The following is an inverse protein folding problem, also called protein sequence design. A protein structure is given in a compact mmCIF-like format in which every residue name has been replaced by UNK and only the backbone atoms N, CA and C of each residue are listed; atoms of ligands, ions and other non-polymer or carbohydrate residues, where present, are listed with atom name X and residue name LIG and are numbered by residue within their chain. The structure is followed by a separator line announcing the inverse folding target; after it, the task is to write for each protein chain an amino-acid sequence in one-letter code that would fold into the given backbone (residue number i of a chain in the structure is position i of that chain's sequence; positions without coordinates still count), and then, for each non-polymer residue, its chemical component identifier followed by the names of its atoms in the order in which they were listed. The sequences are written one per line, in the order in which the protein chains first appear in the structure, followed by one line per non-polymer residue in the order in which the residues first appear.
data_IF_214545803071
#
_entry.id   IF_214545803071
#
_cell.length_a   1.000
_cell.length_b   1.000
_cell.length_c   1.000
_cell.angle_alpha   90.00
_cell.angle_beta   90.00
_cell.angle_gamma   90.00
#
_symmetry.space_group_name_H-M   'P 1'
#
loop_
_entity.id
_entity.type
_entity.pdbx_description
1 polymer ?
#
# COMPACT_ATOMS: atom_id res chain seq x y z
N UNK A 1 20.75 1.49 -1.23
CA UNK A 1 20.92 2.80 -0.13
C UNK A 1 20.28 4.08 -0.75
N UNK A 2 19.51 4.88 -0.08
CA UNK A 2 18.99 6.19 -0.72
C UNK A 2 19.66 7.20 -1.59
N UNK A 3 19.87 6.03 -2.87
CA UNK A 3 20.90 7.06 -3.95
C UNK A 3 20.15 8.51 -4.18
N UNK A 4 18.27 8.34 -3.94
CA UNK A 4 18.09 9.56 -4.37
C UNK A 4 18.14 10.55 -3.51
N UNK A 5 18.24 10.28 -2.40
CA UNK A 5 18.63 11.05 -1.09
C UNK A 5 20.09 11.99 -1.30
N UNK A 6 21.12 10.91 -1.50
CA UNK A 6 22.24 11.41 -1.75
C UNK A 6 22.28 12.36 -2.87
N UNK A 7 21.59 12.24 -4.16
CA UNK A 7 21.78 12.50 -5.47
C UNK A 7 20.94 14.16 -5.37
N UNK A 8 20.14 14.12 -4.36
CA UNK A 8 19.38 15.31 -4.49
C UNK A 8 19.83 16.61 -3.15
N UNK A 9 20.62 15.80 -2.47
CA UNK A 9 21.27 16.48 -1.46
C UNK A 9 23.57 17.14 -1.76
N UNK A 10 23.76 16.31 -2.85
CA UNK A 10 24.83 16.37 -2.78
C UNK A 10 25.31 18.28 -3.15
N UNK A 11 24.15 18.43 -4.57
CA UNK A 11 24.01 20.02 -4.66
C UNK A 11 22.97 20.45 -4.40
N UNK A 12 22.53 21.24 -3.19
CA UNK A 12 21.26 21.56 -2.55
C UNK A 12 20.71 22.50 -3.31
N UNK A 13 19.78 22.44 -3.87
CA UNK A 13 18.86 24.22 -4.15
C UNK A 13 17.54 23.61 -3.50
N UNK A 14 17.03 25.01 -3.74
CA UNK A 14 15.70 25.15 -3.00
C UNK A 14 14.23 23.64 -3.34
N UNK A 15 14.26 23.31 -4.68
CA UNK A 15 13.88 22.22 -5.19
C UNK A 15 13.97 20.92 -4.80
N UNK A 16 15.29 20.80 -4.73
CA UNK A 16 15.80 19.24 -4.42
C UNK A 16 15.78 19.65 -2.63
N UNK A 17 15.91 20.05 -1.93
CA UNK A 17 15.84 19.93 -0.58
C UNK A 17 14.39 19.72 -0.20
N UNK A 18 13.54 20.60 -0.88
CA UNK A 18 11.53 20.26 -1.05
C UNK A 18 11.62 19.01 -1.63
N UNK A 19 12.17 18.64 -2.27
CA UNK A 19 11.51 16.99 -2.38
C UNK A 19 12.65 16.20 -1.64
N UNK A 20 13.43 16.26 -1.34
CA UNK A 20 14.16 15.75 0.04
C UNK A 20 14.05 15.21 1.09
N UNK A 21 13.09 16.23 1.64
CA UNK A 21 12.28 16.64 2.88
C UNK A 21 10.95 15.86 2.85
N UNK A 22 10.45 16.03 1.54
CA UNK A 22 9.11 14.91 1.33
C UNK A 22 9.21 14.04 1.37
N UNK A 23 10.59 13.17 0.72
CA UNK A 23 10.53 11.82 0.76
C UNK A 23 10.82 11.32 2.20
N UNK A 24 11.62 11.95 2.89
CA UNK A 24 12.10 11.41 4.14
C UNK A 24 11.20 11.48 4.85
N UNK A 25 9.51 12.41 4.54
CA UNK A 25 8.82 12.69 5.63
C UNK A 25 7.64 11.42 5.52
N UNK A 26 7.56 10.68 4.37
CA UNK A 26 6.71 9.87 3.93
C UNK A 26 7.57 8.31 4.45
N UNK A 27 8.76 8.33 3.80
CA UNK A 27 9.36 6.72 4.23
C UNK A 27 10.26 7.18 5.14
N UNK A 28 10.99 8.56 5.71
CA UNK A 28 12.02 8.17 6.58
C UNK A 28 11.89 7.51 7.52
N UNK A 29 10.71 6.80 8.16
CA UNK A 29 10.67 5.98 9.38
C UNK A 29 11.24 4.60 9.11
N UNK A 30 10.77 3.56 8.28
CA UNK A 30 11.32 2.49 7.11
C UNK A 30 12.68 2.57 7.02
N UNK A 31 13.13 3.87 6.30
CA UNK A 31 14.22 3.81 6.46
C UNK A 31 15.45 4.07 7.52
N UNK A 32 14.74 4.36 8.72
CA UNK A 32 15.06 4.44 10.38
C UNK A 32 15.48 3.45 10.76
N UNK A 33 14.14 2.33 10.11
CA UNK A 33 14.77 0.90 10.73
C UNK A 33 15.68 -0.14 10.08
N UNK A 34 15.35 0.17 8.80
CA UNK A 34 16.27 -0.80 7.67
C UNK A 34 17.43 -0.03 7.82
N UNK A 35 18.33 0.85 7.75
CA UNK A 35 18.86 1.86 6.94
C UNK A 35 19.49 2.91 8.35
N UNK A 36 19.75 2.88 9.61
CA UNK A 36 19.88 4.01 10.80
C UNK A 36 20.80 4.66 10.19
N UNK A 37 21.92 4.28 10.19
CA UNK A 37 23.46 4.73 9.93
C UNK A 37 23.00 5.87 8.45
N UNK A 38 22.90 5.65 7.19
CA UNK A 38 22.40 6.09 6.22
C UNK A 38 21.52 7.47 6.48
N UNK A 39 20.50 7.15 7.19
CA UNK A 39 19.32 8.05 7.44
C UNK A 39 20.18 9.17 8.64
N UNK A 40 21.08 8.68 9.52
CA UNK A 40 21.46 9.95 10.33
C UNK A 40 22.13 10.26 9.38
N UNK A 41 22.82 9.95 8.60
CA UNK A 41 23.67 11.20 7.46
C UNK A 41 22.85 12.09 6.53
N UNK A 42 21.70 11.59 6.00
CA UNK A 42 20.82 12.44 5.62
C UNK A 42 20.32 13.23 6.42
N UNK A 43 19.86 13.10 7.71
CA UNK A 43 19.67 14.27 8.39
C UNK A 43 20.52 14.97 9.40
N UNK A 44 21.65 15.04 9.43
CA UNK A 44 23.47 15.41 9.43
C UNK A 44 23.50 16.39 7.95
N UNK A 45 23.18 16.00 7.01
CA UNK A 45 23.69 16.92 5.82
C UNK A 45 22.16 17.98 5.69
N UNK A 46 21.38 17.39 5.87
CA UNK A 46 19.69 18.29 6.09
C UNK A 46 19.96 20.05 7.53
N UNK A 47 20.84 19.28 8.33
CA UNK A 47 21.43 19.95 9.54
C UNK A 47 22.06 21.18 8.82
N UNK A 48 23.14 20.55 8.45
CA UNK A 48 24.36 21.71 7.96
C UNK A 48 23.67 22.65 6.63
N UNK A 49 22.82 22.19 5.93
CA UNK A 49 21.85 23.13 4.81
C UNK A 49 21.42 24.07 6.25
N UNK A 50 20.65 24.12 6.70
CA UNK A 50 19.68 25.02 7.81
C UNK A 50 20.66 25.85 8.21
N UNK A 51 22.27 25.27 8.63
CA UNK A 51 22.71 26.48 9.14
C UNK A 51 23.97 26.87 8.22
N UNK A 52 24.09 26.52 7.34
CA UNK A 52 24.86 27.53 5.92
C UNK A 52 23.85 28.37 5.81
N UNK A 53 22.35 28.60 6.12
CA UNK A 53 21.78 29.63 5.59
C UNK A 53 21.76 29.78 4.20
N UNK A 54 22.36 29.42 2.92
CA UNK A 54 21.99 30.03 2.05
C UNK A 54 21.03 28.98 0.72
N UNK A 55 20.09 28.74 1.83
CA UNK A 55 18.44 27.87 1.43
C UNK A 55 17.69 29.13 1.33
N UNK A 56 16.55 29.06 0.89
CA UNK A 56 15.22 30.14 0.74
C UNK A 56 14.66 29.78 2.10
N UNK A 57 13.89 30.87 2.78
CA UNK A 57 13.00 30.69 3.75
C UNK A 57 11.94 29.47 4.12
N UNK A 58 11.48 29.40 2.87
CA UNK A 58 10.32 28.19 2.65
C UNK A 58 11.34 27.10 3.11
N UNK A 59 12.43 26.48 2.65
CA UNK A 59 13.08 25.65 2.54
C UNK A 59 13.60 25.13 4.10
N UNK A 60 13.93 26.11 4.97
CA UNK A 60 13.98 26.02 5.73
C UNK A 60 13.30 25.36 7.00
N UNK A 61 11.90 26.45 6.55
CA UNK A 61 10.93 25.80 7.58
C UNK A 61 10.53 24.31 7.52
N UNK A 62 10.20 23.99 6.05
CA UNK A 62 10.28 22.92 6.01
C UNK A 62 11.35 21.78 6.58
N UNK A 63 12.85 22.31 6.44
CA UNK A 63 13.44 21.01 7.10
C UNK A 63 13.20 21.33 8.76
N UNK A 64 13.10 22.30 9.47
CA UNK A 64 12.52 22.73 10.86
C UNK A 64 11.10 21.56 11.00
N UNK A 65 10.22 21.57 9.94
CA UNK A 65 8.88 20.49 10.39
C UNK A 65 9.38 19.43 10.11
N UNK A 66 10.09 19.19 9.49
CA UNK A 66 10.52 17.46 9.38
C UNK A 66 11.34 17.19 10.90
N UNK A 67 12.06 17.87 11.38
CA UNK A 67 12.69 17.86 12.68
C UNK A 67 11.59 17.47 14.04
N UNK A 68 10.53 18.94 13.71
CA UNK A 68 9.61 18.29 14.57
C UNK A 68 8.79 17.56 14.45
N UNK A 69 8.32 16.81 13.09
CA UNK A 69 7.35 15.41 13.04
C UNK A 69 7.83 14.61 13.58
N UNK A 70 9.81 14.44 13.41
CA UNK A 70 10.34 12.93 13.91
C UNK A 70 10.39 12.95 15.23
N UNK A 71 10.35 14.54 16.10
CA UNK A 71 9.92 14.60 17.61
C UNK A 71 8.85 13.67 18.35
N UNK A 72 8.03 14.39 17.15
CA UNK A 72 5.95 13.79 17.51
C UNK A 72 6.15 12.09 17.47
N UNK A 73 7.21 11.16 16.83
CA UNK A 73 7.29 9.90 16.99
C UNK A 73 5.60 8.85 16.00
N UNK A 74 5.21 9.94 15.25
CA UNK A 74 3.93 9.66 14.31
C UNK A 74 4.28 8.88 13.29
N UNK A 75 5.63 7.72 13.27
CA UNK A 75 5.29 7.13 11.55
C UNK A 75 4.81 5.94 11.98
N UNK A 76 3.63 5.53 11.12
CA UNK A 76 2.86 4.64 10.76
C UNK A 76 3.86 4.05 9.51
N UNK A 77 4.77 3.06 9.59
CA UNK A 77 5.01 2.70 7.93
C UNK A 77 4.56 1.97 7.37
N UNK A 78 3.17 1.74 7.49
CA UNK A 78 2.29 1.47 6.59
C UNK A 78 1.15 2.00 7.64
N UNK A 79 0.11 2.08 6.33
CA UNK A 79 -0.88 2.32 7.01
C UNK A 79 -1.95 1.25 7.30
N UNK A 80 -2.66 1.26 8.55
CA UNK A 80 -3.13 -0.22 9.12
C UNK A 80 -4.25 -1.00 7.92
N UNK A 81 -5.13 -0.42 6.96
CA UNK A 81 -6.22 -0.70 5.94
C UNK A 81 -5.19 -1.16 4.90
N UNK A 82 -3.77 -0.84 5.17
CA UNK A 82 -2.63 -1.59 3.76
C UNK A 82 -2.36 -2.09 4.15
N UNK A 83 -2.20 -2.98 5.01
CA UNK A 83 -0.78 -4.25 5.39
C UNK A 83 -1.36 -5.59 5.43
N UNK A 84 -1.42 -5.83 4.01
CA UNK A 84 -2.37 -6.92 3.71
C UNK A 84 -1.59 -8.46 3.32
N UNK A 85 0.09 -7.63 2.71
CA UNK A 85 0.54 -9.29 2.81
C UNK A 85 1.86 -9.34 3.97
N UNK A 86 1.71 -10.82 4.41
CA UNK A 86 2.07 -11.06 5.81
C UNK A 86 4.26 -10.85 5.42
N UNK A 87 4.73 -10.82 5.92
CA UNK A 87 6.02 -10.12 5.62
C UNK A 87 6.97 -11.36 4.95
N UNK A 88 6.72 -12.80 4.86
CA UNK A 88 7.61 -14.20 4.44
C UNK A 88 6.90 -13.81 2.85
N UNK A 89 5.79 -13.53 2.71
CA UNK A 89 5.40 -13.47 1.04
C UNK A 89 5.79 -11.87 0.20
N UNK A 90 6.54 -10.86 1.09
CA UNK A 90 6.85 -9.57 0.45
C UNK A 90 8.37 -10.40 -0.10
N UNK A 91 7.98 -9.53 -1.53
CA UNK A 91 9.29 -10.21 -2.52
C UNK A 91 10.04 -8.28 -2.77
N UNK A 92 11.00 -8.47 -1.96
CA UNK A 92 11.98 -6.77 -2.11
C UNK A 92 13.02 -7.09 -3.70
N UNK A 93 12.25 -5.97 -4.49
CA UNK A 93 12.66 -6.01 -5.76
C UNK A 93 14.17 -4.87 -5.43
N UNK A 94 15.81 -4.81 -5.81
CA UNK A 94 16.59 -4.47 -5.56
C UNK A 94 17.21 -3.71 -6.62
N UNK A 95 16.32 -2.26 -6.99
CA UNK A 95 16.88 -1.49 -8.21
C UNK A 95 17.52 -0.38 -7.72
N UNK A 96 18.84 0.09 -8.85
CA UNK A 96 19.43 1.42 -8.61
C UNK A 96 19.08 2.22 -9.62
N UNK A 97 19.58 3.82 -9.33
CA UNK A 97 18.74 4.96 -10.14
C UNK A 97 19.86 4.84 -11.36
N UNK A 98 20.95 3.62 -11.50
CA UNK A 98 21.69 3.70 -12.88
C UNK A 98 21.54 2.94 -13.71
N UNK A 99 19.92 1.78 -13.17
CA UNK A 99 19.70 0.88 -14.06
C UNK A 99 19.02 1.35 -15.46
N UNK A 100 19.29 0.93 -16.56
CA UNK A 100 18.39 0.97 -17.79
C UNK A 100 17.36 -0.18 -17.71
N UNK A 101 16.16 0.02 -17.37
CA UNK A 101 14.84 -0.41 -17.16
C UNK A 101 13.45 -0.27 -18.23
N UNK A 102 13.58 -1.53 -18.74
CA UNK A 102 12.69 -1.20 -20.33
C UNK A 102 11.40 -1.10 -19.42
N UNK A 103 10.76 0.06 -20.22
CA UNK A 103 9.09 0.17 -19.58
C UNK A 103 8.34 -0.51 -20.33
N UNK A 104 8.67 -1.58 -21.05
CA UNK A 104 7.66 -2.68 -21.42
C UNK A 104 6.80 -1.94 -22.45
N UNK A 105 6.21 -0.74 -22.65
CA UNK A 105 5.14 0.18 -23.30
C UNK A 105 4.24 -0.73 -24.61
N UNK A 106 4.88 -2.00 -24.55
CA UNK A 106 4.64 -2.59 -26.11
C UNK A 106 3.26 -3.38 -25.47
N UNK A 107 3.60 -3.56 -24.19
CA UNK A 107 2.65 -4.41 -23.46
C UNK A 107 0.97 -3.75 -23.27
N UNK A 108 1.21 -2.35 -23.05
CA UNK A 108 0.19 -1.72 -23.14
C UNK A 108 -0.77 -1.43 -24.67
N UNK A 109 -0.45 -1.84 -25.69
CA UNK A 109 -1.04 -2.00 -26.75
C UNK A 109 -1.77 -3.51 -27.29
N UNK A 110 -2.71 -3.90 -27.71
CA UNK A 110 -2.76 -4.87 -27.79
C UNK A 110 -2.99 -5.34 -29.02
N UNK A 111 -2.16 -6.75 -29.07
CA UNK A 111 -1.60 -7.55 -30.16
C UNK A 111 -2.01 -8.73 -30.20
N UNK A 112 -2.35 -9.45 -31.19
CA UNK A 112 -2.83 -10.87 -31.55
C UNK A 112 -1.53 -11.13 -30.90
N UNK A 113 -2.06 -12.69 -29.85
CA UNK A 113 -0.98 -13.43 -29.47
C UNK A 113 -0.96 -14.77 -30.08
N UNK A 114 0.15 -15.57 -30.98
CA UNK A 114 -0.02 -16.52 -31.38
C UNK A 114 -0.39 -18.07 -30.47
N UNK A 115 -0.36 -17.56 -28.97
CA UNK A 115 -0.12 -18.51 -28.28
C UNK A 115 -1.47 -18.33 -26.92
N UNK A 116 -2.42 -17.68 -27.67
CA UNK A 116 -3.11 -16.96 -26.65
C UNK A 116 -3.68 -17.84 -25.86
N UNK A 117 -4.22 -19.49 -26.56
CA UNK A 117 -4.91 -20.52 -25.51
C UNK A 117 -4.50 -21.32 -24.71
N UNK A 118 -3.03 -21.22 -25.03
CA UNK A 118 -1.50 -21.92 -24.17
C UNK A 118 -1.49 -21.00 -22.53
N UNK A 119 -1.82 -19.36 -23.11
CA UNK A 119 -1.16 -18.44 -21.77
C UNK A 119 -2.80 -18.11 -21.48
N UNK A 120 -3.45 -18.27 -21.93
CA UNK A 120 -5.13 -18.00 -20.64
C UNK A 120 -4.88 -19.27 -19.90
N UNK A 121 -4.55 -20.27 -20.33
CA UNK A 121 -4.80 -21.73 -19.44
C UNK A 121 -3.52 -22.04 -19.09
N UNK A 122 -2.78 -21.36 -18.85
CA UNK A 122 -1.21 -21.11 -17.72
C UNK A 122 -2.00 -19.66 -16.86
N UNK A 123 -2.48 -19.17 -17.15
CA UNK A 123 -3.36 -17.88 -16.26
C UNK A 123 -4.30 -18.46 -15.30
N UNK A 124 -5.48 -19.12 -15.97
CA UNK A 124 -6.32 -19.50 -15.14
C UNK A 124 -5.78 -21.04 -14.31
N UNK A 125 -4.40 -21.53 -14.36
CA UNK A 125 -4.22 -22.63 -13.36
C UNK A 125 -3.18 -21.77 -12.02
N UNK A 126 -2.48 -20.44 -13.00
CA UNK A 126 -1.99 -19.63 -11.94
C UNK A 126 -3.04 -18.62 -11.05
N UNK A 127 -3.81 -18.86 -11.47
CA UNK A 127 -4.89 -17.59 -10.30
C UNK A 127 -5.80 -18.68 -9.55
N UNK A 128 -5.99 -19.94 -9.77
CA UNK A 128 -6.92 -20.85 -9.14
C UNK A 128 -5.45 -21.17 -8.30
N UNK A 129 -4.27 -21.23 -8.26
CA UNK A 129 -3.06 -21.34 -7.02
C UNK A 129 -3.24 -20.26 -6.11
N UNK A 130 -3.34 -18.80 -6.29
CA UNK A 130 -3.45 -17.46 -5.90
C UNK A 130 -4.38 -17.46 -4.99
N UNK A 131 -5.34 -17.59 -5.75
CA UNK A 131 -7.20 -17.58 -5.05
C UNK A 131 -7.59 -18.38 -4.28
N UNK A 132 -7.61 -19.15 -3.73
CA UNK A 132 -8.21 -19.95 -2.92
C UNK A 132 -9.74 -19.84 -3.46
N UNK A 133 -10.26 -20.57 -4.77
CA UNK A 133 -11.60 -20.71 -5.16
C UNK A 133 -12.23 -20.21 -3.56
N UNK A 134 -12.99 -19.27 -3.78
CA UNK A 134 -14.94 -19.61 -3.31
C UNK A 134 -15.50 -19.90 -4.07
N UNK A 135 -15.48 -21.36 -3.99
CA UNK A 135 -16.64 -22.33 -4.16
C UNK A 135 -17.93 -21.76 -3.78
N UNK A 136 -18.34 -20.61 -4.60
CA UNK A 136 -19.20 -20.35 -4.45
C UNK A 136 -19.96 -18.93 -5.65
N UNK A 137 -19.37 -19.21 -6.56
CA UNK A 137 -19.97 -18.19 -7.96
C UNK A 137 -19.42 -19.04 -9.03
N UNK A 138 -19.21 -20.23 -9.56
CA UNK A 138 -19.41 -20.96 -10.87
C UNK A 138 -20.96 -21.02 -11.14
N UNK A 139 -21.77 -20.50 -10.76
CA UNK A 139 -23.26 -20.88 -11.52
C UNK A 139 -23.05 -20.07 -12.64
N UNK A 140 -21.93 -20.81 -14.12
CA UNK A 140 -22.61 -20.28 -15.20
C UNK A 140 -23.82 -20.31 -15.29
N UNK A 141 -25.36 -19.68 -15.40
CA UNK A 141 -26.46 -19.40 -15.55
C UNK A 141 -26.44 -20.50 -17.02
N UNK A 142 -26.74 -21.46 -16.83
CA UNK A 142 -27.39 -22.27 -18.34
C UNK A 142 -29.12 -21.70 -18.14
N UNK A 143 -29.20 -20.85 -18.52
CA UNK A 143 -30.36 -20.29 -18.77
C UNK A 143 -31.47 -21.33 -19.80
N UNK A 144 -31.80 -21.91 -18.69
CA UNK A 144 -33.10 -22.76 -19.48
C UNK A 144 -34.55 -22.77 -18.69
N UNK A 145 -35.05 -22.63 -19.56
CA UNK A 145 -36.58 -21.86 -18.67
C UNK A 145 -37.37 -23.48 -17.63
N UNK A 146 -37.83 -23.29 -16.94
CA UNK A 146 -38.57 -23.96 -16.53
C UNK A 146 -39.12 -24.79 -15.07
N UNK A 147 -39.92 -24.28 -13.81
CA UNK A 147 -40.20 -25.07 -13.19
C UNK A 147 -39.94 -24.51 -11.62
N UNK A 148 -41.39 -24.10 -11.40
CA UNK A 148 -41.81 -23.82 -9.99
C UNK A 148 -41.40 -24.73 -8.75
N UNK A 149 -40.59 -24.73 -7.56
CA UNK A 149 -41.65 -24.52 -6.04
C UNK A 149 -40.47 -24.70 -5.27
N UNK A 150 -41.33 -23.36 -4.40
CA UNK A 150 -41.12 -23.78 -2.44
C UNK A 150 -39.80 -23.28 -2.00
N UNK A 151 -39.91 -22.31 -0.87
CA UNK A 151 -39.53 -22.07 -0.07
C UNK A 151 -39.41 -22.91 0.99
N UNK A 152 -37.90 -23.13 2.02
CA UNK A 152 -38.05 -23.93 2.50
C UNK A 152 -36.71 -23.15 4.00
N UNK A 153 -36.37 -22.48 4.36
CA UNK A 153 -35.72 -21.35 5.43
C UNK A 153 -36.53 -22.09 6.19
N UNK A 154 -35.95 -22.67 7.57
CA UNK A 154 -36.33 -23.01 8.61
C UNK A 154 -35.94 -21.47 9.74
N UNK A 155 -37.24 -20.81 9.47
CA UNK A 155 -37.52 -19.90 10.60
C UNK A 155 -38.16 -20.48 12.10
N UNK A 156 -36.75 -20.20 13.04
CA UNK A 156 -36.57 -20.56 14.25
C UNK A 156 -38.13 -19.74 14.69
N UNK A 157 -38.98 -20.25 15.38
CA UNK A 157 -40.24 -19.83 15.70
C UNK A 157 -39.65 -19.58 17.17
N UNK A 158 -39.30 -18.03 17.62
CA UNK A 158 -39.74 -17.75 19.26
C UNK A 158 -40.74 -17.61 19.98
N UNK A 159 -41.46 -18.79 20.30
CA UNK A 159 -42.33 -19.03 21.89
C UNK A 159 -41.98 -18.36 23.12
N UNK A 160 -40.87 -17.64 23.21
CA UNK A 160 -40.28 -17.24 24.76
C UNK A 160 -41.25 -15.87 25.00
N UNK A 161 -41.39 -14.80 23.99
CA UNK A 161 -42.31 -13.95 23.87
C UNK A 161 -40.97 -12.68 24.79
N UNK A 162 -39.37 -13.14 25.24
CA UNK A 162 -38.56 -12.45 25.59
C UNK A 162 -38.14 -11.07 25.34
N UNK A 163 -38.41 -10.60 24.01
CA UNK A 163 -39.14 -9.30 23.68
C UNK A 163 -40.09 -8.11 24.24
N UNK A 164 -41.11 -9.04 24.79
CA UNK A 164 -42.10 -7.95 25.11
C UNK A 164 -41.98 -8.13 26.54
N UNK A 165 -41.33 -9.02 27.13
CA UNK A 165 -40.89 -8.59 28.93
C UNK A 165 -39.33 -7.20 28.84
N UNK A 166 -38.30 -7.81 27.71
CA UNK A 166 -37.68 -6.40 27.73
C UNK A 166 -38.16 -5.37 27.74
N UNK A 167 -39.22 -5.37 26.72
CA UNK A 167 -39.55 -3.54 26.25
C UNK A 167 -40.52 -2.86 27.45
N UNK A 168 -41.35 -3.62 28.60
CA UNK A 168 -41.48 -3.68 29.53
C UNK A 168 -41.28 -3.15 30.65
N UNK A 169 -40.10 -3.58 31.06
CA UNK A 169 -39.24 -3.17 32.09
C UNK A 169 -38.55 -1.58 31.69
N UNK A 170 -38.99 -0.83 32.43
CA UNK A 170 -38.03 0.53 32.89
C UNK A 170 -36.70 0.68 32.66
N UNK A 171 -35.16 0.68 31.87
CA UNK A 171 -34.39 0.88 31.93
C UNK A 171 -34.09 1.60 33.85
N UNK A 172 -33.26 1.13 34.60
CA UNK A 172 -33.08 1.49 35.94
C UNK A 172 -31.87 2.33 35.70
#
# INVERSE_FOLDING_TARGET
MGQLLTLLLEKPTNDSVEVAVGFVAECGSLLQDLCPKGMNGVLERLRGILHEGDVGKRVQFLIEGLFALRKAAKFQIVRPELDLVEEDDQFTHQVSLLDEIDGDSALDVFRPDPQFVENEKMYEDLKKQILPEDEGDEDEGANSEDGDEEEDGEQIKDETGTDLVNLREPSI
#
